data_IF_225975904485
#
_entry.id   IF_225975904485
#
_cell.length_a   1.000
_cell.length_b   1.000
_cell.length_c   1.000
_cell.angle_alpha   90.00
_cell.angle_beta   90.00
_cell.angle_gamma   90.00
#
_symmetry.space_group_name_H-M   'P 1'
#
loop_
_entity.id
_entity.type
_entity.pdbx_description
1 polymer ?
#
# COMPACT_ATOMS: atom_id res chain seq x y z
N UNK A 1 49.85 -66.26 -15.04
CA UNK A 1 49.60 -64.56 -14.92
C UNK A 1 47.95 -64.69 -15.08
N UNK A 2 47.21 -63.77 -13.98
CA UNK A 2 45.72 -63.45 -14.60
C UNK A 2 45.77 -62.25 -14.06
N UNK A 3 45.84 -61.58 -15.48
CA UNK A 3 45.66 -60.13 -15.53
C UNK A 3 43.73 -59.60 -15.45
N UNK A 4 43.15 -59.19 -14.50
CA UNK A 4 42.59 -58.31 -14.11
C UNK A 4 41.87 -57.75 -15.16
N UNK A 5 40.81 -57.64 -15.89
CA UNK A 5 40.08 -56.73 -17.18
C UNK A 5 40.66 -55.04 -15.95
N UNK A 6 40.76 -54.02 -16.76
CA UNK A 6 40.60 -52.74 -16.07
C UNK A 6 38.69 -52.27 -16.05
N UNK A 7 38.87 -51.92 -14.89
CA UNK A 7 37.65 -51.79 -14.15
C UNK A 7 36.52 -50.39 -15.64
N UNK A 8 35.48 -50.28 -16.02
CA UNK A 8 35.25 -49.23 -16.89
C UNK A 8 34.84 -48.64 -15.45
N UNK A 9 34.96 -47.20 -15.84
CA UNK A 9 34.22 -45.89 -15.11
C UNK A 9 33.23 -46.13 -15.36
N UNK A 10 31.90 -46.28 -14.45
CA UNK A 10 30.72 -45.99 -15.03
C UNK A 10 30.96 -44.16 -14.81
N UNK A 11 30.02 -43.81 -15.97
CA UNK A 11 30.14 -42.29 -16.04
C UNK A 11 29.01 -41.71 -15.25
N UNK A 12 29.90 -40.94 -14.57
CA UNK A 12 29.42 -40.15 -13.67
C UNK A 12 28.00 -39.44 -13.54
N UNK A 13 26.69 -39.72 -12.97
CA UNK A 13 25.50 -38.94 -13.06
C UNK A 13 25.67 -37.48 -13.56
N UNK A 14 25.18 -36.56 -14.31
CA UNK A 14 25.41 -35.30 -14.57
C UNK A 14 24.86 -34.58 -13.72
N UNK A 15 25.39 -33.29 -12.93
CA UNK A 15 24.78 -33.08 -11.88
C UNK A 15 23.65 -32.07 -11.90
N UNK A 16 22.29 -32.41 -11.10
CA UNK A 16 21.17 -32.27 -11.33
C UNK A 16 21.20 -30.29 -12.17
N UNK A 17 19.98 -30.21 -12.98
CA UNK A 17 20.09 -28.98 -13.47
C UNK A 17 19.94 -27.73 -12.67
N UNK A 18 20.90 -26.62 -12.36
CA UNK A 18 20.66 -25.65 -11.42
C UNK A 18 19.34 -25.26 -11.87
N UNK A 19 18.75 -25.10 -10.60
CA UNK A 19 17.21 -24.12 -10.50
C UNK A 19 17.68 -23.28 -10.97
N UNK A 20 17.19 -22.52 -11.81
CA UNK A 20 17.50 -20.98 -12.09
C UNK A 20 17.02 -19.92 -11.15
N UNK A 21 17.43 -18.93 -10.71
CA UNK A 21 17.64 -18.32 -9.68
C UNK A 21 16.67 -16.57 -9.96
N UNK A 22 15.66 -16.24 -9.75
CA UNK A 22 15.62 -14.89 -10.02
C UNK A 22 15.55 -14.15 -8.64
N UNK A 23 16.35 -12.95 -9.25
CA UNK A 23 16.85 -12.54 -7.85
C UNK A 23 15.49 -11.43 -8.39
N UNK A 24 14.95 -11.25 -6.74
CA UNK A 24 13.98 -10.17 -6.68
C UNK A 24 14.47 -8.89 -5.83
N UNK A 25 14.45 -7.65 -6.47
CA UNK A 25 14.43 -6.29 -5.90
C UNK A 25 14.45 -6.01 -4.50
N UNK A 26 15.55 -6.12 -3.43
CA UNK A 26 15.23 -5.64 -2.16
C UNK A 26 15.87 -4.36 -1.42
N UNK A 27 14.72 -3.69 -1.79
CA UNK A 27 15.02 -2.40 -0.79
C UNK A 27 14.49 -2.57 0.67
N UNK A 28 15.15 -1.98 1.92
CA UNK A 28 14.93 -2.12 2.71
C UNK A 28 13.12 -1.18 2.74
N UNK A 29 12.31 -1.17 3.95
CA UNK A 29 10.93 -0.43 3.60
C UNK A 29 11.16 0.59 4.58
N UNK A 30 12.12 1.44 4.24
CA UNK A 30 12.47 2.90 4.99
C UNK A 30 11.77 3.99 5.21
N UNK A 31 10.27 4.27 3.94
CA UNK A 31 9.07 5.07 4.37
C UNK A 31 8.51 4.19 5.30
N UNK A 32 7.94 2.84 5.10
CA UNK A 32 7.22 2.33 6.27
C UNK A 32 7.09 2.65 7.40
N UNK A 33 8.31 2.44 7.74
CA UNK A 33 9.11 2.78 9.18
C UNK A 33 9.58 4.61 9.59
N UNK A 34 9.70 5.08 8.69
CA UNK A 34 9.34 6.63 8.90
C UNK A 34 8.03 6.81 9.13
N UNK A 35 7.11 7.03 8.11
CA UNK A 35 5.68 6.82 8.53
C UNK A 35 5.11 6.10 10.04
N UNK A 36 5.56 4.71 10.65
CA UNK A 36 5.55 4.61 11.31
C UNK A 36 6.12 5.40 12.58
N UNK A 37 6.82 5.92 13.08
CA UNK A 37 7.46 6.86 13.68
C UNK A 37 7.39 7.91 13.84
N UNK A 38 7.01 8.49 12.71
CA UNK A 38 6.27 10.18 12.69
C UNK A 38 4.57 9.93 13.32
N UNK A 39 4.25 9.06 12.76
CA UNK A 39 2.78 8.30 13.19
C UNK A 39 2.88 8.42 14.80
N UNK A 40 3.83 7.49 15.15
CA UNK A 40 3.97 7.14 17.14
C UNK A 40 4.29 8.01 17.68
N UNK A 41 5.00 9.21 16.98
CA UNK A 41 5.62 10.22 17.39
C UNK A 41 4.55 11.62 17.61
N UNK A 42 3.78 11.78 16.67
CA UNK A 42 2.59 12.55 16.93
C UNK A 42 1.71 12.21 17.65
N UNK A 43 1.52 10.63 17.93
CA UNK A 43 0.65 10.00 18.81
C UNK A 43 1.17 10.35 20.87
N UNK A 44 2.17 10.02 20.27
CA UNK A 44 2.85 10.73 22.12
C UNK A 44 2.42 12.45 22.55
N UNK A 45 2.88 13.10 21.28
CA UNK A 45 2.36 14.55 21.39
C UNK A 45 0.95 14.71 21.63
N UNK A 46 -0.06 13.69 20.76
CA UNK A 46 -1.54 14.28 21.56
C UNK A 46 -1.89 13.59 22.84
N UNK A 47 -0.83 12.97 23.52
CA UNK A 47 -1.37 12.54 25.12
C UNK A 47 -0.68 13.88 25.60
N UNK A 48 -0.03 14.75 25.37
CA UNK A 48 0.87 15.78 26.21
C UNK A 48 -0.12 16.97 25.78
N UNK A 49 -0.85 17.23 24.87
CA UNK A 49 -1.66 18.78 23.86
C UNK A 49 -2.42 18.18 22.82
N UNK A 50 -3.19 19.09 23.02
CA UNK A 50 -4.59 18.73 21.88
C UNK A 50 -4.23 19.25 20.55
N UNK A 51 -3.09 20.27 20.52
CA UNK A 51 -2.70 21.31 19.56
C UNK A 51 -2.65 20.08 17.68
N UNK A 52 -1.66 18.69 17.96
CA UNK A 52 -1.50 18.25 16.63
C UNK A 52 -3.57 17.96 16.42
N UNK A 53 -4.34 17.53 17.47
CA UNK A 53 -5.75 17.29 17.10
C UNK A 53 -6.41 18.78 16.40
N UNK A 54 -6.35 19.91 17.38
CA UNK A 54 -6.67 20.86 16.26
C UNK A 54 -6.48 21.33 15.46
N UNK A 55 -4.92 21.03 14.68
CA UNK A 55 -4.48 21.39 13.83
C UNK A 55 -4.41 20.36 12.61
N UNK A 56 -5.00 19.17 12.76
CA UNK A 56 -4.49 17.95 12.21
C UNK A 56 -5.55 17.14 11.60
N UNK A 57 -6.77 17.62 12.56
CA UNK A 57 -8.02 16.18 12.68
C UNK A 57 -8.82 16.85 11.83
N UNK A 58 -9.31 16.01 10.62
CA UNK A 58 -10.83 16.29 9.96
C UNK A 58 -11.54 16.63 10.27
N UNK A 59 -11.85 17.97 9.73
CA UNK A 59 -13.94 18.44 10.13
C UNK A 59 -13.70 19.14 8.82
N UNK A 60 -15.10 18.76 8.62
CA UNK A 60 -15.64 19.63 7.21
C UNK A 60 -15.76 21.24 7.00
N UNK A 61 -16.02 21.43 8.60
CA UNK A 61 -16.23 23.31 8.63
C UNK A 61 -15.13 23.63 8.78
N UNK A 62 -13.92 23.01 9.27
CA UNK A 62 -12.76 23.89 8.93
C UNK A 62 -12.16 23.53 7.22
N UNK A 63 -11.98 22.74 6.73
CA UNK A 63 -12.23 22.35 5.71
C UNK A 63 -12.78 23.69 4.35
N UNK A 64 -13.85 23.85 4.18
CA UNK A 64 -15.10 24.63 4.06
C UNK A 64 -14.45 25.71 3.67
N UNK A 65 -13.55 26.19 5.40
CA UNK A 65 -13.12 27.37 5.92
C UNK A 65 -11.76 27.59 5.04
N UNK A 66 -11.28 26.71 4.33
CA UNK A 66 -9.72 26.82 3.28
C UNK A 66 -8.73 25.48 4.38
N UNK A 67 -9.12 25.43 5.08
CA UNK A 67 -7.57 24.24 5.84
C UNK A 67 -7.90 23.11 5.05
N UNK A 68 -7.83 23.24 3.92
CA UNK A 68 -7.68 21.83 2.95
C UNK A 68 -6.26 21.01 3.12
N UNK A 69 -5.38 21.22 3.92
CA UNK A 69 -4.14 19.93 4.78
C UNK A 69 -4.80 19.13 5.58
N UNK A 70 -6.50 19.28 5.90
CA UNK A 70 -7.21 18.33 6.75
C UNK A 70 -7.66 17.37 5.57
N UNK A 71 -7.16 17.15 4.20
CA UNK A 71 -7.95 16.55 3.64
C UNK A 71 -6.73 15.23 3.77
N UNK A 72 -5.65 15.73 4.16
CA UNK A 72 -3.86 14.76 4.05
C UNK A 72 -3.74 14.28 5.71
N UNK A 73 -3.64 15.78 6.47
CA UNK A 73 -2.94 15.39 7.77
C UNK A 73 -3.74 14.26 8.80
N UNK A 74 -5.13 14.26 8.37
CA UNK A 74 -5.84 12.82 9.88
C UNK A 74 -5.22 11.87 9.67
N UNK A 75 -4.14 11.58 8.60
CA UNK A 75 -3.55 10.30 8.77
C UNK A 75 -2.20 10.01 9.88
N UNK A 76 -2.05 10.92 10.06
CA UNK A 76 -1.05 10.56 11.49
C UNK A 76 -1.83 10.56 12.88
N UNK A 77 -3.24 11.44 13.27
CA UNK A 77 -3.51 10.91 14.44
C UNK A 77 -4.09 10.08 14.62
N UNK A 78 -4.48 9.50 15.89
CA UNK A 78 -5.30 8.25 16.42
C UNK A 78 -6.04 8.60 17.73
N UNK A 79 -7.11 8.13 18.03
CA UNK A 79 -8.10 8.26 18.72
C UNK A 79 -7.66 7.27 20.34
N UNK A 80 -6.99 6.54 19.76
CA UNK A 80 -6.59 5.48 21.14
C UNK A 80 -5.48 4.64 21.03
N UNK A 81 -4.95 3.46 21.86
CA UNK A 81 -3.80 2.79 21.34
C UNK A 81 -3.81 1.60 20.81
N UNK A 82 -4.90 1.81 21.03
CA UNK A 82 -5.93 0.05 20.22
C UNK A 82 -5.33 0.69 18.71
N UNK A 83 -6.72 2.00 18.35
CA UNK A 83 -6.83 2.13 17.15
C UNK A 83 -5.12 2.56 16.54
N UNK A 84 -4.01 2.90 16.90
CA UNK A 84 -2.46 3.23 16.27
C UNK A 84 -1.86 1.81 16.15
N UNK A 85 -1.81 1.04 17.62
CA UNK A 85 -1.77 -0.56 17.20
C UNK A 85 -2.45 -1.29 15.98
N UNK A 86 -3.35 -1.30 15.79
CA UNK A 86 -4.01 -1.84 14.78
C UNK A 86 -3.50 -1.59 13.33
N UNK A 87 -3.39 -0.10 13.37
CA UNK A 87 -3.01 0.53 11.90
C UNK A 87 -1.19 0.39 11.69
N UNK A 88 -0.77 0.41 12.85
CA UNK A 88 0.73 0.54 12.48
C UNK A 88 0.87 -1.09 12.20
N UNK A 89 0.42 -2.26 12.66
CA UNK A 89 0.38 -3.40 12.44
C UNK A 89 -0.04 -3.92 11.14
N UNK A 90 -0.64 -3.44 10.45
CA UNK A 90 -1.20 -3.04 9.29
C UNK A 90 -0.44 -2.37 8.21
N UNK A 91 -0.02 -1.40 8.33
CA UNK A 91 1.39 -0.74 7.90
C UNK A 91 2.32 -1.57 7.79
N UNK A 92 3.03 -1.80 8.78
CA UNK A 92 3.96 -2.98 8.97
C UNK A 92 3.88 -4.50 7.83
N UNK A 93 2.34 -5.12 7.85
CA UNK A 93 2.27 -5.85 7.03
C UNK A 93 1.82 -6.03 5.52
N UNK A 94 1.47 -4.71 5.38
CA UNK A 94 1.17 -4.01 3.95
C UNK A 94 1.88 -3.47 2.77
N UNK A 95 2.41 -2.50 4.04
CA UNK A 95 3.26 -1.30 3.46
C UNK A 95 5.22 -1.88 3.52
N UNK A 96 5.39 -3.11 4.24
CA UNK A 96 6.61 -3.64 3.73
C UNK A 96 6.68 -4.41 2.49
N UNK A 97 5.89 -5.26 2.56
CA UNK A 97 5.79 -5.92 1.27
C UNK A 97 5.30 -5.02 -0.23
N UNK A 98 4.53 -3.81 -0.11
CA UNK A 98 4.71 -3.16 -1.17
C UNK A 98 5.96 -2.10 -1.39
N UNK A 99 6.36 -1.46 -0.37
CA UNK A 99 7.49 -0.58 -0.63
C UNK A 99 8.85 -1.51 -1.10
N UNK A 100 8.77 -2.18 -0.78
CA UNK A 100 10.26 -3.78 -1.48
C UNK A 100 9.84 -3.71 -3.21
N UNK A 101 8.45 -3.57 -3.74
CA UNK A 101 8.13 -3.85 -4.73
C UNK A 101 8.07 -2.54 -6.05
N UNK A 102 7.45 -1.26 -4.97
CA UNK A 102 7.22 -0.15 -5.47
C UNK A 102 8.36 0.64 -5.51
N UNK A 103 9.10 0.54 -4.66
CA UNK A 103 10.38 1.44 -4.56
C UNK A 103 9.75 2.74 -3.54
N UNK A 104 10.50 3.35 -2.80
CA UNK A 104 10.72 4.57 -2.26
C UNK A 104 9.21 5.70 -2.14
N UNK A 105 9.74 6.12 -3.30
CA UNK A 105 9.37 7.41 -4.15
C UNK A 105 7.93 6.93 -4.29
N UNK A 106 7.26 5.65 -4.85
CA UNK A 106 6.15 5.06 -5.62
C UNK A 106 5.56 5.51 -4.68
N UNK A 107 5.90 4.07 -3.47
CA UNK A 107 4.96 3.72 -2.22
C UNK A 107 4.79 4.63 -1.37
N UNK A 108 5.73 5.94 -1.43
CA UNK A 108 5.26 7.27 -0.88
C UNK A 108 4.02 7.95 -1.02
N UNK A 109 4.20 8.10 -2.65
CA UNK A 109 2.83 8.92 -3.29
C UNK A 109 1.36 8.43 -3.20
N UNK A 110 1.56 6.86 -3.17
CA UNK A 110 0.37 5.80 -3.03
C UNK A 110 0.13 6.01 -1.72
N UNK A 111 0.76 6.18 -0.53
CA UNK A 111 0.50 6.04 1.04
C UNK A 111 -0.19 7.51 0.84
N UNK A 112 -0.03 8.63 0.74
CA UNK A 112 0.00 10.17 0.85
C UNK A 112 -1.65 10.26 -0.24
N UNK A 113 -1.40 9.84 -1.54
CA UNK A 113 -2.79 10.17 -1.84
C UNK A 113 -4.27 9.21 -2.00
N UNK A 114 -3.44 7.80 -1.22
CA UNK A 114 -4.75 6.88 -0.66
C UNK A 114 -5.23 7.54 0.77
N UNK A 115 -4.20 8.16 1.60
CA UNK A 115 -5.01 9.17 2.52
C UNK A 115 -5.88 10.53 1.93
N UNK A 116 -4.97 10.85 1.40
CA UNK A 116 -6.20 12.05 0.23
C UNK A 116 -7.44 11.64 -0.16
N UNK A 117 -7.85 10.77 -0.53
CA UNK A 117 -8.53 10.19 -1.35
C UNK A 117 -9.72 9.64 -0.44
N UNK A 118 -9.15 9.01 0.24
CA UNK A 118 -10.16 8.66 1.56
C UNK A 118 -10.65 9.45 2.44
N UNK A 119 -9.94 10.91 2.82
CA UNK A 119 -10.09 11.90 3.39
C UNK A 119 -10.99 13.02 2.59
N UNK A 120 -11.24 12.62 1.49
CA UNK A 120 -12.10 13.36 0.86
C UNK A 120 -13.32 13.07 0.56
N UNK A 121 -13.32 11.41 0.25
CA UNK A 121 -14.12 10.35 0.65
C UNK A 121 -15.05 10.61 2.13
N UNK A 122 -14.41 11.32 2.69
CA UNK A 122 -15.07 11.05 4.58
C UNK A 122 -15.62 12.78 4.38
N UNK A 123 -15.54 14.03 3.59
CA UNK A 123 -15.45 14.97 3.73
C UNK A 123 -16.62 15.21 3.16
N UNK A 124 -17.34 14.39 2.07
CA UNK A 124 -18.44 14.30 1.13
C UNK A 124 -19.41 13.66 2.24
N UNK A 125 -19.21 12.52 2.61
CA UNK A 125 -20.34 11.67 3.09
C UNK A 125 -20.59 10.79 4.50
N UNK A 126 -19.24 11.70 5.22
CA UNK A 126 -19.11 11.87 6.75
C UNK A 126 -19.15 12.80 7.13
N UNK A 127 -20.09 13.28 7.50
CA UNK A 127 -20.46 14.92 8.63
C UNK A 127 -19.30 14.30 10.06
N UNK A 128 -19.50 13.52 10.58
CA UNK A 128 -18.17 13.80 11.77
C UNK A 128 -17.35 13.84 11.11
N UNK A 129 -16.48 14.10 12.36
CA UNK A 129 -14.87 14.75 12.50
C UNK A 129 -13.95 12.89 12.40
N UNK A 130 -13.12 12.61 11.32
CA UNK A 130 -12.28 11.99 11.68
C UNK A 130 -10.76 12.02 11.42
N UNK A 131 -9.80 10.43 12.16
CA UNK A 131 -8.78 10.31 12.20
C UNK A 131 -7.93 8.85 12.06
N UNK A 132 -7.11 8.94 11.51
CA UNK A 132 -6.33 7.87 11.40
C UNK A 132 -5.75 7.11 10.48
N UNK A 133 -4.83 6.48 9.87
CA UNK A 133 -4.19 5.99 9.06
C UNK A 133 -4.80 5.12 8.43
N UNK A 134 -6.30 4.70 8.65
CA UNK A 134 -7.23 3.86 7.60
C UNK A 134 -6.91 3.89 6.50
N UNK A 135 -7.31 5.36 6.02
CA UNK A 135 -7.85 5.24 4.42
C UNK A 135 -6.55 5.12 4.02
N UNK A 136 -4.85 5.55 4.28
CA UNK A 136 -3.67 5.03 3.41
C UNK A 136 -3.70 3.64 3.44
N UNK A 137 -3.93 2.76 4.51
CA UNK A 137 -3.58 1.59 4.33
C UNK A 137 -4.97 0.61 3.82
N UNK A 138 -6.08 1.38 3.43
CA UNK A 138 -6.83 0.94 2.72
C UNK A 138 -6.79 1.01 1.15
N UNK A 139 -5.67 2.03 1.12
CA UNK A 139 -5.19 2.23 -0.11
C UNK A 139 -4.25 1.20 -0.84
N UNK A 140 -3.15 0.54 0.55
CA UNK A 140 -2.00 0.02 0.44
C UNK A 140 -2.98 -1.58 0.14
N UNK A 141 -4.12 -1.68 0.72
CA UNK A 141 -4.98 -2.84 0.50
C UNK A 141 -5.40 -2.98 -1.11
N UNK A 142 -5.86 -1.59 -1.47
CA UNK A 142 -6.71 -1.64 -3.11
C UNK A 142 -4.88 -1.83 -4.12
N UNK A 143 -3.93 -1.22 -3.62
CA UNK A 143 -2.61 -1.44 -3.99
C UNK A 143 -2.27 -2.85 -4.71
N UNK A 144 -2.39 -3.56 -3.55
CA UNK A 144 -1.51 -5.18 -3.13
C UNK A 144 -2.91 -5.79 -4.52
N UNK A 145 -3.81 -5.38 -4.50
CA UNK A 145 -5.37 -6.33 -5.13
C UNK A 145 -4.39 -6.16 -6.84
N UNK A 146 -4.29 -4.40 -7.33
CA UNK A 146 -4.25 -4.33 -8.18
C UNK A 146 -2.64 -5.07 -8.97
N UNK A 147 -1.64 -4.74 -7.92
CA UNK A 147 -0.50 -5.39 -7.70
C UNK A 147 0.09 -6.79 -8.60
N UNK A 148 -1.26 -7.68 -7.57
CA UNK A 148 -1.54 -9.29 -7.76
C UNK A 148 -2.28 -9.20 -9.06
N UNK A 149 -2.94 -8.63 -9.17
CA UNK A 149 -3.80 -9.04 -10.61
C UNK A 149 -2.68 -8.50 -12.27
N UNK A 150 -2.16 -7.36 -11.78
CA UNK A 150 -1.17 -7.29 -12.95
C UNK A 150 0.13 -7.85 -12.87
N UNK A 151 0.52 -8.52 -11.99
CA UNK A 151 2.02 -9.09 -11.91
C UNK A 151 1.60 -10.81 -11.72
N UNK A 152 0.81 -11.68 -11.84
CA UNK A 152 -0.23 -12.78 -11.68
C UNK A 152 0.17 -13.94 -12.50
N UNK A 153 1.00 -13.49 -13.72
CA UNK A 153 2.10 -14.49 -14.27
C UNK A 153 3.56 -14.29 -14.28
N UNK A 154 3.79 -13.63 -13.10
CA UNK A 154 5.17 -13.56 -11.88
C UNK A 154 5.43 -13.92 -11.45
N UNK A 155 4.17 -14.33 -10.49
CA UNK A 155 3.89 -14.67 -8.60
C UNK A 155 2.84 -15.23 -8.66
N UNK A 156 2.61 -16.63 -9.88
CA UNK A 156 1.56 -17.81 -10.00
C UNK A 156 1.19 -18.40 -8.55
N UNK A 157 2.28 -19.00 -7.59
CA UNK A 157 1.84 -19.42 -6.67
C UNK A 157 1.06 -18.54 -5.63
N UNK A 158 1.42 -17.15 -5.23
CA UNK A 158 1.00 -16.06 -4.49
C UNK A 158 -0.74 -15.85 -4.56
N UNK A 159 -0.98 -15.86 -5.60
CA UNK A 159 -1.67 -14.99 -6.60
C UNK A 159 -3.42 -15.29 -5.91
N UNK A 160 -3.74 -16.25 -5.73
CA UNK A 160 -5.20 -16.99 -5.18
C UNK A 160 -5.38 -16.59 -3.93
N UNK A 161 -3.82 -17.20 -2.97
CA UNK A 161 -4.13 -16.72 -1.17
C UNK A 161 -4.34 -15.53 -0.94
N UNK A 162 -3.61 -14.93 -1.55
CA UNK A 162 -3.16 -13.63 -1.42
C UNK A 162 -4.41 -12.55 -1.37
N UNK A 163 -5.34 -12.47 -2.81
CA UNK A 163 -6.42 -12.52 -3.64
C UNK A 163 -7.33 -12.25 -2.45
N UNK A 164 -7.44 -13.96 -2.02
CA UNK A 164 -8.73 -14.07 -0.89
C UNK A 164 -8.36 -13.26 0.48
N UNK A 165 -7.40 -13.02 0.84
CA UNK A 165 -7.00 -12.55 1.94
C UNK A 165 -7.22 -11.11 1.87
N UNK A 166 -6.81 -10.53 0.76
CA UNK A 166 -6.97 -9.11 0.77
C UNK A 166 -8.43 -8.68 0.29
N UNK A 167 -9.52 -9.68 -0.23
CA UNK A 167 -10.64 -9.39 -0.15
C UNK A 167 -11.38 -9.98 1.30
N UNK A 168 -11.02 -10.71 1.51
CA UNK A 168 -11.41 -11.36 2.80
C UNK A 168 -11.16 -9.97 4.31
N UNK A 169 -10.21 -9.37 4.19
CA UNK A 169 -9.45 -8.22 4.86
C UNK A 169 -10.90 -7.19 4.90
N UNK A 170 -11.03 -6.53 3.52
CA UNK A 170 -11.80 -5.45 2.88
C UNK A 170 -13.04 -5.81 3.16
N UNK A 171 -13.89 -6.99 2.99
CA UNK A 171 -15.22 -7.02 3.53
C UNK A 171 -15.59 -7.19 4.95
N UNK A 172 -14.34 -7.38 5.69
CA UNK A 172 -14.77 -8.08 7.24
C UNK A 172 -14.78 -6.55 7.60
N UNK A 173 -13.27 -5.45 7.26
CA UNK A 173 -13.31 -4.27 7.87
C UNK A 173 -14.49 -3.27 7.20
N UNK A 174 -15.09 -3.21 5.75
CA UNK A 174 -15.59 -2.63 5.40
C UNK A 174 -17.83 -3.08 5.70
N UNK A 175 -17.69 -3.71 5.96
CA UNK A 175 -18.92 -4.48 6.51
C UNK A 175 -19.51 -5.09 8.21
N UNK A 176 -17.85 -5.52 8.98
CA UNK A 176 -18.29 -5.97 10.49
C UNK A 176 -17.49 -4.21 10.92
N UNK A 177 -16.41 -4.19 10.87
CA UNK A 177 -16.17 -3.24 11.61
C UNK A 177 -16.33 -1.77 11.11
N UNK A 178 -16.34 -1.58 9.85
CA UNK A 178 -16.76 -0.14 9.29
C UNK A 178 -18.78 -0.06 9.41
N UNK A 179 -19.37 -0.92 9.92
CA UNK A 179 -20.58 -0.70 10.88
C UNK A 179 -20.43 -0.24 12.42
N UNK A 180 -19.06 -0.65 12.99
CA UNK A 180 -19.13 0.21 14.49
C UNK A 180 -19.11 1.49 14.09
N UNK A 181 -19.81 1.76 15.51
CA UNK A 181 -19.44 3.40 15.60
C UNK A 181 -18.41 3.93 15.71
N UNK A 182 -18.39 5.28 15.50
CA UNK A 182 -17.03 6.34 15.02
C UNK A 182 -15.99 5.45 14.31
N UNK A 183 -16.46 4.26 13.05
CA UNK A 183 -15.74 4.25 12.23
C UNK A 183 -16.18 4.95 10.78
N UNK A 184 -14.88 5.55 10.30
CA UNK A 184 -14.79 6.16 9.03
C UNK A 184 -15.27 5.11 7.78
N UNK A 185 -16.51 4.76 7.49
CA UNK A 185 -16.33 3.35 6.37
C UNK A 185 -15.72 4.48 5.03
N UNK A 186 -16.63 5.58 4.73
CA UNK A 186 -16.43 5.87 3.72
C UNK A 186 -15.10 6.78 3.34
N UNK A 187 -14.38 7.18 4.30
CA UNK A 187 -13.15 7.28 4.65
C UNK A 187 -12.26 5.87 3.60
N UNK A 188 -12.52 4.56 4.60
CA UNK A 188 -11.99 3.32 4.06
C UNK A 188 -12.13 3.19 2.51
N UNK A 189 -13.39 3.70 2.19
CA UNK A 189 -13.90 3.07 0.66
C UNK A 189 -13.26 4.21 -0.10
N UNK A 190 -13.06 5.28 0.15
CA UNK A 190 -12.46 6.51 -0.34
C UNK A 190 -10.92 5.84 -0.97
N UNK A 191 -9.66 5.69 -0.02
CA UNK A 191 -8.84 5.33 0.03
C UNK A 191 -8.56 4.10 -0.68
N UNK A 192 -9.18 2.87 -0.52
CA UNK A 192 -9.28 1.91 -1.69
C UNK A 192 -9.33 1.91 -2.94
N UNK A 193 -10.50 2.94 -3.16
CA UNK A 193 -10.26 3.75 -4.69
C UNK A 193 -9.54 4.07 -4.92
N UNK A 194 -8.76 5.64 -4.26
CA UNK A 194 -7.43 6.00 -4.71
C UNK A 194 -6.33 4.79 -5.07
N UNK A 195 -6.31 3.72 -4.28
CA UNK A 195 -5.07 2.88 -4.34
C UNK A 195 -4.98 1.83 -5.54
N UNK A 196 -6.37 1.64 -5.70
CA UNK A 196 -6.83 1.08 -6.86
C UNK A 196 -6.35 1.78 -8.04
N UNK A 197 -7.12 3.30 -8.13
CA UNK A 197 -7.20 3.73 -9.10
C UNK A 197 -5.25 4.35 -9.48
N UNK A 198 -4.59 4.54 -8.28
CA UNK A 198 -3.17 4.98 -8.78
C UNK A 198 -2.55 3.65 -9.02
N UNK A 199 -2.74 2.68 -8.76
CA UNK A 199 -1.76 1.23 -8.53
C UNK A 199 -2.02 0.88 -10.37
N UNK A 200 -3.31 0.97 -10.92
CA UNK A 200 -3.91 0.50 -11.79
C UNK A 200 -2.82 1.35 -13.48
N UNK A 201 -2.31 2.23 -12.74
CA UNK A 201 -1.61 2.92 -14.13
C UNK A 201 -0.33 3.35 -13.35
N UNK A 202 -0.31 3.50 -11.97
CA UNK A 202 1.33 3.68 -11.39
C UNK A 202 1.92 2.37 -10.63
N UNK A 203 0.94 0.89 -10.43
CA UNK A 203 1.66 -0.16 -10.07
C UNK A 203 2.97 -0.65 -10.50
N UNK A 204 4.20 -1.22 -10.44
CA UNK A 204 5.19 -1.69 -11.07
C UNK A 204 4.30 -3.13 -11.66
N UNK A 205 4.97 -2.92 -12.87
CA UNK A 205 4.65 -4.41 -13.99
C UNK A 205 6.20 -4.90 -13.92
N UNK A 206 6.01 -5.93 -13.75
CA UNK A 206 7.27 -6.73 -13.33
C UNK A 206 7.23 -7.75 -14.46
N UNK A 207 8.69 -7.76 -15.01
CA UNK A 207 8.79 -9.16 -16.46
C UNK A 207 10.28 -9.98 -15.87
N UNK A 208 10.18 -11.08 -16.41
CA UNK A 208 11.74 -12.01 -16.23
C UNK A 208 12.33 -11.51 -17.09
N UNK A 209 13.58 -11.06 -16.74
CA UNK A 209 14.54 -11.16 -17.97
C UNK A 209 15.96 -11.43 -17.47
N UNK A 210 16.64 -11.80 -18.34
CA UNK A 210 17.92 -12.33 -18.67
C UNK A 210 18.27 -13.65 -18.99
N UNK A 211 19.85 -14.21 -19.07
CA UNK A 211 19.55 -15.90 -19.53
C UNK A 211 19.85 -16.69 -18.42
N UNK A 212 19.37 -17.66 -19.22
CA UNK A 212 20.19 -19.23 -18.13
C UNK A 212 21.17 -18.80 -17.81
N UNK A 213 21.91 -18.99 -16.35
CA UNK A 213 20.14 -19.40 -15.04
C UNK A 213 20.60 -18.09 -14.18
N UNK A 214 21.18 -17.05 -15.04
CA UNK A 214 20.83 -15.31 -13.95
C UNK A 214 19.65 -14.65 -14.77
N UNK A 215 18.40 -14.99 -14.00
CA UNK A 215 17.34 -14.03 -14.48
C UNK A 215 17.46 -13.05 -13.17
N UNK A 216 16.52 -11.95 -13.59
CA UNK A 216 16.07 -10.90 -12.82
C UNK A 216 14.90 -10.30 -13.35
N UNK A 217 13.62 -9.76 -11.87
CA UNK A 217 13.01 -8.48 -12.04
C UNK A 217 13.39 -7.70 -12.72
N UNK A 218 12.81 -7.19 -13.47
CA UNK A 218 12.59 -6.21 -14.24
C UNK A 218 11.10 -4.87 -14.08
N UNK A 219 11.08 -3.82 -13.61
CA UNK A 219 9.93 -3.12 -13.89
C UNK A 219 9.59 -2.08 -14.97
N UNK A 220 8.71 -2.58 -15.87
CA UNK A 220 8.30 -2.46 -17.31
C UNK A 220 7.39 -0.86 -17.37
N UNK A 221 7.45 -0.49 -15.79
CA UNK A 221 6.43 0.84 -15.90
C UNK A 221 7.30 1.96 -15.86
N UNK A 222 7.21 3.10 -16.78
CA UNK A 222 7.54 4.07 -16.59
C UNK A 222 7.52 5.03 -15.18
N UNK A 223 8.17 5.89 -15.48
CA UNK A 223 7.98 7.38 -14.32
C UNK A 223 7.14 7.90 -14.50
N UNK A 224 6.92 8.29 -15.74
CA UNK A 224 5.62 8.88 -16.39
C UNK A 224 4.33 8.40 -16.02
N UNK A 225 4.10 7.22 -16.00
CA UNK A 225 2.86 5.99 -15.90
C UNK A 225 3.11 6.31 -14.05
N UNK A 226 3.48 7.10 -12.91
CA UNK A 226 3.87 7.50 -12.03
C UNK A 226 3.14 8.56 -11.93
N UNK A 227 3.32 9.61 -12.53
CA UNK A 227 2.82 10.86 -12.77
C UNK A 227 1.54 10.68 -12.90
N UNK A 228 0.89 10.26 -14.48
CA UNK A 228 -0.35 9.79 -14.51
C UNK A 228 -1.16 9.64 -13.92
N UNK A 229 -0.53 8.51 -13.04
CA UNK A 229 -1.81 7.82 -11.90
C UNK A 229 -1.64 8.39 -10.62
N UNK A 230 -1.00 9.71 -10.43
CA UNK A 230 -0.85 10.49 -9.43
C UNK A 230 -2.22 11.06 -9.64
N UNK A 231 -1.60 12.39 -11.05
CA UNK A 231 -2.71 13.44 -11.87
C UNK A 231 -3.99 12.59 -11.67
N UNK A 232 -4.42 11.32 -12.07
CA UNK A 232 -5.94 11.13 -12.00
C UNK A 232 -6.71 10.75 -10.37
N UNK A 233 -5.54 10.72 -9.62
CA UNK A 233 -6.31 10.68 -8.14
C UNK A 233 -6.30 12.09 -7.93
N UNK A 234 -5.18 12.78 -8.10
CA UNK A 234 -5.48 14.41 -7.56
C UNK A 234 -6.49 15.59 -8.75
N UNK A 235 -7.08 14.77 -9.85
CA UNK A 235 -7.83 15.48 -10.72
C UNK A 235 -9.29 14.69 -9.97
N UNK A 236 -9.89 13.79 -9.68
CA UNK A 236 -10.73 12.78 -10.05
C UNK A 236 -11.29 13.53 -8.08
N UNK A 237 -9.79 13.01 -6.77
CA UNK A 237 -10.61 12.79 -5.98
C UNK A 237 -10.60 14.96 -5.33
N UNK A 238 -9.27 15.82 -6.21
CA UNK A 238 -9.30 16.90 -5.81
C UNK A 238 -10.62 17.78 -6.60
N UNK A 239 -11.06 17.10 -7.77
CA UNK A 239 -12.67 18.02 -8.09
C UNK A 239 -13.79 17.44 -7.57
N UNK A 240 -13.71 16.20 -6.64
CA UNK A 240 -14.85 16.16 -5.82
C UNK A 240 -14.46 17.01 -4.22
N UNK A 241 -12.91 16.92 -3.77
CA UNK A 241 -13.24 17.91 -2.79
C UNK A 241 -14.00 19.41 -3.08
N UNK A 242 -13.26 19.93 -4.41
CA UNK A 242 -13.47 21.64 -4.94
C UNK A 242 -15.24 21.41 -4.71
N UNK A 243 -15.52 20.57 -5.63
CA UNK A 243 -17.66 20.13 -5.06
C UNK A 243 -17.79 20.28 -3.67
N UNK A 244 -17.26 19.48 -3.19
CA UNK A 244 -17.38 19.41 -1.61
C UNK A 244 -17.68 20.73 -1.10
N UNK A 245 -16.41 21.70 -1.25
CA UNK A 245 -16.28 22.95 -0.46
C UNK A 245 -17.04 23.83 -0.94
N UNK A 246 -17.73 24.12 -2.25
CA UNK A 246 -18.86 24.85 -2.78
C UNK A 246 -20.01 24.21 -2.60
N UNK A 247 -20.13 23.17 -1.85
CA UNK A 247 -22.10 22.38 -1.34
C UNK A 247 -21.97 22.54 -0.05
#
# INVERSE_FOLDING_TARGET
MNETPPAFDSPQPAPPPQAARVVVPRSAPYVTYAIIGITAFIFILQQVTDIPVLLFLKSNDLIRAGQIWRLLTPMFLHGSLTHIGFNMYALLSFGTGLERYFGHGRFLVLYLLGAFAGNVASFLFTDANSLGASTAIFALLGAEAIFLIQNRKVFPGQFRGAIGNIIFIAVINLFIIGSLPGIDNWGHIGGLLGGLMFTSFAGPKWAVEGIYPAYHLVDKRSFSAVLVGAGMVVLVFGGLAMWGMVR
#
